data_IF_453816186144
#
_entry.id   IF_453816186144
#
_cell.length_a   1.000
_cell.length_b   1.000
_cell.length_c   1.000
_cell.angle_alpha   90.00
_cell.angle_beta   90.00
_cell.angle_gamma   90.00
#
_symmetry.space_group_name_H-M   'P 1'
#
loop_
_entity.id
_entity.type
_entity.pdbx_description
1 polymer ?
#
# COMPACT_ATOMS: atom_id res chain seq x y z
N UNK A 1 12.23 22.46 19.70
CA UNK A 1 11.25 23.66 19.63
C UNK A 1 10.74 24.57 20.55
N UNK A 2 10.42 24.41 21.60
CA UNK A 2 10.02 25.56 22.68
C UNK A 2 11.30 25.81 23.71
N UNK A 3 12.42 25.28 23.52
CA UNK A 3 13.76 25.55 24.08
C UNK A 3 14.20 26.50 23.34
N UNK A 4 14.44 26.61 21.81
CA UNK A 4 14.67 27.18 20.81
C UNK A 4 13.90 28.66 20.59
N UNK A 5 12.63 28.74 21.41
CA UNK A 5 11.91 29.91 21.14
C UNK A 5 11.09 29.55 20.21
N UNK A 6 10.93 28.89 19.46
CA UNK A 6 10.29 28.40 17.97
C UNK A 6 8.26 28.43 18.11
N UNK A 7 7.99 29.06 17.27
CA UNK A 7 6.81 29.05 17.45
C UNK A 7 5.88 27.77 16.72
N UNK A 8 5.10 27.57 17.37
CA UNK A 8 4.49 26.38 17.24
C UNK A 8 3.80 26.16 16.00
N UNK A 9 2.67 27.27 16.17
CA UNK A 9 1.76 27.31 14.92
C UNK A 9 2.22 27.55 13.48
N UNK A 10 4.20 27.97 13.60
CA UNK A 10 4.61 27.56 12.20
C UNK A 10 5.09 25.81 11.74
N UNK A 11 4.58 24.96 12.94
CA UNK A 11 4.86 23.88 12.15
C UNK A 11 3.87 22.88 12.00
N UNK A 12 4.30 23.47 10.74
CA UNK A 12 3.02 22.77 9.21
C UNK A 12 2.87 20.93 9.07
N UNK A 13 4.22 20.34 9.51
CA UNK A 13 4.10 18.92 9.53
C UNK A 13 5.10 17.89 9.89
N UNK A 14 4.65 17.30 10.29
CA UNK A 14 5.30 15.93 11.50
C UNK A 14 5.88 14.91 10.48
N UNK A 15 6.91 14.25 10.69
CA UNK A 15 7.47 13.33 9.40
C UNK A 15 8.42 12.08 10.41
N UNK A 16 6.92 11.13 10.59
CA UNK A 16 7.17 9.64 11.29
C UNK A 16 6.91 8.96 10.46
N UNK A 17 7.89 7.06 11.08
CA UNK A 17 6.86 6.53 10.65
C UNK A 17 5.51 6.20 11.15
N UNK A 18 5.21 5.01 10.66
CA UNK A 18 4.09 4.49 11.01
C UNK A 18 3.79 3.86 12.22
N UNK A 19 5.02 3.64 13.14
CA UNK A 19 5.11 2.88 14.30
C UNK A 19 4.02 3.25 15.47
N UNK A 20 3.40 1.97 16.07
CA UNK A 20 2.12 2.27 16.65
C UNK A 20 2.54 3.30 17.81
N UNK A 21 4.32 3.50 18.40
CA UNK A 21 4.00 4.48 19.17
C UNK A 21 4.38 5.99 18.93
N UNK A 22 4.35 6.00 17.62
CA UNK A 22 4.04 7.56 16.91
C UNK A 22 2.97 7.97 16.56
N UNK A 23 1.82 6.51 15.93
CA UNK A 23 0.51 7.13 15.61
C UNK A 23 -0.51 6.82 16.45
N UNK A 24 -0.64 6.40 17.56
CA UNK A 24 -1.40 5.54 18.67
C UNK A 24 -2.36 7.05 18.83
N UNK A 25 -3.84 6.45 19.08
CA UNK A 25 -4.43 7.89 19.38
C UNK A 25 -4.68 8.32 20.72
N UNK A 26 -4.28 7.21 21.68
CA UNK A 26 -3.87 7.45 23.27
C UNK A 26 -2.80 8.40 23.69
N UNK A 27 -1.67 7.98 23.29
CA UNK A 27 -0.33 8.54 24.02
C UNK A 27 0.78 8.14 22.51
N UNK A 28 0.13 8.43 21.28
CA UNK A 28 1.18 8.50 20.21
C UNK A 28 1.64 10.06 19.85
N UNK A 29 3.34 10.19 19.73
CA UNK A 29 3.98 10.86 19.48
C UNK A 29 3.28 12.06 18.74
N UNK A 30 2.98 11.61 17.46
CA UNK A 30 2.12 12.54 16.55
C UNK A 30 0.97 13.33 16.94
N UNK A 31 -0.18 12.05 17.79
CA UNK A 31 -1.23 13.04 18.64
C UNK A 31 -0.79 14.09 20.07
N UNK A 32 0.27 14.02 20.64
CA UNK A 32 1.01 14.97 21.58
C UNK A 32 1.25 16.07 21.02
N UNK A 33 1.85 15.85 19.89
CA UNK A 33 2.78 17.15 18.96
C UNK A 33 1.45 18.18 18.50
N UNK A 34 0.55 17.51 18.07
CA UNK A 34 -0.60 17.98 17.57
C UNK A 34 -1.72 18.72 18.38
N UNK A 35 -1.57 18.24 19.49
CA UNK A 35 -1.76 19.31 20.64
C UNK A 35 -1.52 20.71 20.63
N UNK A 36 -0.06 20.88 20.49
CA UNK A 36 0.45 22.13 20.54
C UNK A 36 0.35 22.44 19.32
N UNK A 37 1.28 22.11 18.38
CA UNK A 37 1.43 22.09 17.07
C UNK A 37 -0.04 22.13 15.99
N UNK A 38 -1.02 23.06 16.07
CA UNK A 38 -2.36 23.24 15.65
C UNK A 38 -2.49 22.90 14.19
N UNK A 39 -1.31 23.09 13.39
CA UNK A 39 -1.33 23.68 12.05
C UNK A 39 -0.48 22.33 11.29
N UNK A 40 -0.48 21.90 12.23
CA UNK A 40 0.80 20.48 11.76
C UNK A 40 0.08 19.35 11.12
N UNK A 41 0.14 19.21 9.95
CA UNK A 41 -0.03 17.50 9.23
C UNK A 41 0.78 16.22 9.45
N UNK A 42 0.26 15.45 9.52
CA UNK A 42 1.48 14.33 9.38
C UNK A 42 1.72 13.88 7.81
N UNK A 43 2.50 13.58 7.98
CA UNK A 43 3.79 13.55 6.51
C UNK A 43 4.26 11.73 6.92
N UNK A 44 3.52 11.12 7.14
CA UNK A 44 4.21 9.50 7.01
C UNK A 44 5.05 9.05 5.30
N UNK A 45 5.62 8.09 6.07
CA UNK A 45 6.26 7.31 4.96
C UNK A 45 5.04 7.08 3.70
N UNK A 46 5.09 7.03 2.66
CA UNK A 46 4.08 6.58 2.03
C UNK A 46 3.87 5.02 1.50
N UNK A 47 5.69 4.54 1.37
CA UNK A 47 5.85 3.18 0.88
C UNK A 47 5.25 2.49 2.22
N UNK A 48 5.74 2.89 3.48
CA UNK A 48 5.39 2.71 4.76
C UNK A 48 4.04 2.51 5.20
N UNK A 49 2.56 3.47 4.63
CA UNK A 49 1.39 3.66 5.22
C UNK A 49 0.89 3.09 3.70
N UNK A 50 1.63 2.36 2.89
CA UNK A 50 0.70 1.71 1.71
C UNK A 50 1.27 -0.44 2.30
N UNK A 51 2.33 -0.15 2.97
CA UNK A 51 2.94 -1.42 3.82
C UNK A 51 2.13 -1.58 4.50
N UNK A 52 1.69 -0.55 5.16
CA UNK A 52 0.29 -1.06 6.42
C UNK A 52 -1.03 -1.16 6.30
N UNK A 53 -1.14 -0.67 5.09
CA UNK A 53 -2.36 -0.68 4.26
C UNK A 53 -2.80 -2.27 3.85
N UNK A 54 -2.01 -2.75 3.69
CA UNK A 54 -2.20 -4.13 2.63
C UNK A 54 -1.80 -5.07 3.86
N UNK A 55 -0.96 -4.72 4.68
CA UNK A 55 -0.87 -5.63 5.91
C UNK A 55 -1.94 -5.60 7.11
N UNK A 56 -3.29 -4.74 6.66
CA UNK A 56 -4.55 -5.21 6.75
C UNK A 56 -5.27 -7.12 6.58
N UNK A 57 -4.76 -7.01 5.47
CA UNK A 57 -5.01 -8.54 5.12
C UNK A 57 -4.76 -9.28 5.84
N UNK A 58 -3.91 -9.20 7.01
CA UNK A 58 -3.54 -10.53 7.75
C UNK A 58 -4.74 -10.26 8.88
N UNK A 59 -5.28 -9.40 8.79
CA UNK A 59 -6.99 -9.43 9.90
C UNK A 59 -7.81 -10.58 9.68
N UNK A 60 -7.69 -10.72 8.14
CA UNK A 60 -8.78 -12.17 7.89
C UNK A 60 -7.80 -13.43 8.06
N UNK A 61 -8.53 -14.39 8.68
CA UNK A 61 -7.60 -15.24 9.37
C UNK A 61 -7.10 -15.88 8.42
N UNK A 62 -7.63 -16.47 7.41
CA UNK A 62 -7.56 -16.99 5.92
C UNK A 62 -6.03 -16.90 5.45
N UNK A 63 -5.85 -15.43 5.40
CA UNK A 63 -4.65 -14.50 5.00
C UNK A 63 -3.63 -14.99 5.86
N UNK A 64 -3.93 -14.68 7.52
CA UNK A 64 -2.70 -14.88 8.02
C UNK A 64 -2.21 -15.91 8.42
N UNK A 65 -3.37 -17.34 8.42
CA UNK A 65 -2.49 -18.26 8.43
C UNK A 65 -2.03 -19.10 7.31
N UNK A 66 -2.56 -18.61 6.34
CA UNK A 66 -1.89 -18.55 4.85
C UNK A 66 -0.09 -17.97 4.59
N UNK A 67 -0.22 -16.96 5.17
CA UNK A 67 1.05 -15.84 5.22
C UNK A 67 1.96 -17.16 6.37
N UNK A 68 1.58 -17.56 7.22
CA UNK A 68 2.20 -18.20 8.24
C UNK A 68 2.64 -19.26 7.86
N UNK A 69 1.62 -20.12 7.45
CA UNK A 69 2.24 -21.31 6.54
C UNK A 69 3.81 -21.26 5.39
N UNK A 70 3.18 -20.11 4.58
CA UNK A 70 4.58 -19.41 3.41
C UNK A 70 5.51 -19.46 4.36
N UNK A 71 5.80 -18.55 5.31
CA UNK A 71 7.24 -18.72 6.40
C UNK A 71 7.29 -19.73 6.53
N UNK A 72 6.62 -20.75 7.31
CA UNK A 72 6.88 -21.68 7.77
C UNK A 72 7.84 -22.39 6.98
N UNK A 73 7.19 -22.77 5.69
CA UNK A 73 7.83 -23.44 4.17
C UNK A 73 9.06 -22.90 4.08
N UNK A 74 9.37 -21.49 4.17
CA UNK A 74 10.64 -20.98 3.91
C UNK A 74 11.58 -21.24 4.81
N UNK A 75 11.46 -21.21 6.08
CA UNK A 75 12.22 -21.31 7.58
C UNK A 75 12.38 -22.86 6.92
N UNK A 76 11.56 -24.12 7.12
CA UNK A 76 11.77 -25.00 6.69
C UNK A 76 12.57 -25.79 5.61
N UNK A 77 12.92 -25.30 5.00
CA UNK A 77 13.29 -25.45 3.56
C UNK A 77 15.23 -25.05 4.23
N UNK A 78 14.80 -23.43 4.21
CA UNK A 78 16.37 -22.87 4.13
C UNK A 78 17.27 -23.05 5.69
N UNK A 79 16.69 -23.66 6.94
CA UNK A 79 16.82 -23.92 7.77
C UNK A 79 18.06 -25.41 7.54
N UNK A 80 18.09 -25.99 6.26
CA UNK A 80 18.80 -26.79 6.40
C UNK A 80 19.42 -26.88 4.89
N UNK A 81 20.59 -27.14 4.60
CA UNK A 81 21.01 -27.16 3.32
C UNK A 81 20.91 -28.25 2.41
N UNK A 82 20.76 -29.65 3.17
CA UNK A 82 20.26 -30.97 2.61
C UNK A 82 18.60 -30.50 1.96
N UNK A 83 17.67 -29.66 2.87
CA UNK A 83 16.28 -29.70 2.47
C UNK A 83 15.91 -28.37 1.18
N UNK A 84 17.13 -27.59 1.46
CA UNK A 84 17.10 -26.55 0.56
C UNK A 84 17.61 -27.03 -0.68
N UNK A 85 18.75 -27.78 -0.87
CA UNK A 85 18.86 -28.61 -2.15
C UNK A 85 17.87 -29.42 -2.85
N UNK A 86 16.91 -30.30 -2.25
CA UNK A 86 15.51 -30.60 -3.12
C UNK A 86 14.66 -29.98 -3.65
N UNK A 87 14.22 -28.65 -2.59
CA UNK A 87 13.51 -27.26 -3.28
C UNK A 87 14.20 -26.82 -4.21
N UNK A 88 15.06 -26.45 -4.21
CA UNK A 88 16.23 -25.75 -5.35
C UNK A 88 15.84 -26.64 -6.77
N UNK A 89 16.51 -27.97 -6.32
CA UNK A 89 16.48 -29.06 -7.72
C UNK A 89 14.66 -29.15 -8.19
N UNK A 90 14.00 -29.15 -7.36
CA UNK A 90 12.46 -29.24 -7.85
C UNK A 90 12.45 -27.96 -8.60
N UNK A 91 11.89 -27.02 -7.96
CA UNK A 91 12.00 -25.70 -8.52
C UNK A 91 12.66 -24.93 -9.64
N UNK A 92 13.94 -25.30 -9.48
CA UNK A 92 15.34 -24.85 -10.88
C UNK A 92 15.57 -23.21 -10.45
N UNK A 93 15.21 -22.73 -9.52
CA UNK A 93 15.86 -21.95 -8.84
C UNK A 93 16.00 -21.70 -7.13
N UNK A 94 15.83 -20.82 -6.43
CA UNK A 94 16.13 -20.37 -5.14
C UNK A 94 14.46 -20.01 -4.95
N UNK A 95 14.00 -20.53 -3.84
CA UNK A 95 13.14 -19.91 -3.09
C UNK A 95 13.12 -18.53 -3.01
N UNK A 96 12.50 -17.56 -3.17
CA UNK A 96 12.28 -16.20 -2.18
C UNK A 96 12.28 -16.22 -1.01
N UNK A 97 12.86 -16.16 -0.38
CA UNK A 97 12.22 -15.63 1.33
C UNK A 97 11.13 -14.48 1.10
N UNK A 98 9.81 -14.50 2.12
CA UNK A 98 9.08 -13.74 2.32
C UNK A 98 9.99 -12.55 3.28
N UNK A 99 9.73 -11.56 2.69
CA UNK A 99 9.79 -9.78 3.34
C UNK A 99 8.55 -9.35 4.25
N UNK A 100 8.83 -9.13 5.11
CA UNK A 100 7.82 -8.28 5.83
C UNK A 100 7.81 -6.91 5.94
N UNK A 101 8.82 -6.80 5.29
CA UNK A 101 9.43 -5.07 5.60
C UNK A 101 9.07 -4.45 4.20
N UNK A 102 9.62 -5.16 3.08
CA UNK A 102 9.80 -4.48 1.50
C UNK A 102 8.19 -5.18 0.92
N UNK A 103 7.73 -4.39 0.08
CA UNK A 103 6.33 -4.44 -0.15
C UNK A 103 6.16 -5.38 -1.82
N UNK A 104 7.66 -4.79 -2.76
CA UNK A 104 7.70 -5.17 -3.44
C UNK A 104 8.31 -6.81 -3.88
N UNK A 105 9.19 -6.68 -2.93
CA UNK A 105 9.45 -8.32 -2.50
C UNK A 105 8.43 -9.02 -2.00
N UNK A 106 7.70 -8.53 -0.94
CA UNK A 106 6.49 -9.63 -0.26
C UNK A 106 5.60 -9.77 -1.54
N UNK A 107 5.28 -8.93 -2.60
CA UNK A 107 4.46 -9.47 -3.98
C UNK A 107 5.19 -10.60 -4.38
N UNK A 108 6.42 -10.28 -4.79
CA UNK A 108 6.92 -11.34 -5.56
C UNK A 108 7.19 -12.45 -5.17
N UNK A 109 7.59 -12.55 -3.54
CA UNK A 109 7.35 -13.49 -2.84
C UNK A 109 6.03 -14.33 -2.56
N UNK A 110 4.96 -13.94 -2.49
CA UNK A 110 3.42 -14.47 -2.86
C UNK A 110 3.65 -14.90 -4.63
N UNK A 111 3.47 -14.09 -5.09
CA UNK A 111 3.30 -14.47 -6.85
C UNK A 111 4.48 -15.89 -6.88
N UNK A 112 5.57 -15.90 -7.04
CA UNK A 112 6.78 -16.89 -7.14
C UNK A 112 6.33 -18.63 -6.06
N UNK A 113 5.91 -18.06 -4.74
CA UNK A 113 5.21 -19.37 -4.16
C UNK A 113 4.21 -19.99 -4.68
N UNK A 114 3.03 -18.95 -5.25
CA UNK A 114 1.45 -19.66 -5.90
C UNK A 114 1.92 -20.21 -7.08
N UNK A 115 3.16 -19.68 -7.85
CA UNK A 115 3.54 -20.24 -9.02
C UNK A 115 3.77 -21.44 -8.72
N UNK A 116 5.08 -21.80 -7.95
CA UNK A 116 5.32 -22.65 -7.53
C UNK A 116 4.54 -23.81 -6.67
N UNK A 117 3.65 -23.46 -6.11
CA UNK A 117 3.31 -24.25 -5.02
C UNK A 117 2.94 -25.94 -5.37
N UNK A 118 2.68 -26.14 -7.07
CA UNK A 118 2.34 -27.68 -7.08
C UNK A 118 3.99 -28.35 -6.95
N UNK A 119 5.29 -27.57 -6.90
CA UNK A 119 6.34 -28.27 -6.94
C UNK A 119 6.82 -28.28 -5.54
N UNK A 120 6.82 -27.06 -4.76
CA UNK A 120 6.88 -27.08 -3.29
C UNK A 120 6.31 -27.80 -2.91
N UNK A 121 4.94 -28.62 -2.66
CA UNK A 121 4.44 -29.72 -2.49
C UNK A 121 4.67 -30.72 -3.15
N UNK A 122 5.48 -31.41 -4.15
CA UNK A 122 6.18 -32.31 -4.51
C UNK A 122 7.37 -32.67 -3.81
N UNK A 123 7.98 -31.42 -3.10
CA UNK A 123 9.35 -31.21 -2.22
C UNK A 123 8.75 -31.64 -1.28
N UNK A 124 7.57 -30.88 -0.58
CA UNK A 124 7.52 -32.00 0.48
C UNK A 124 7.32 -32.85 0.93
N UNK A 125 6.60 -33.65 -0.02
CA UNK A 125 6.41 -35.33 -0.34
C UNK A 125 7.54 -36.12 -0.54
N UNK A 126 8.64 -35.27 -1.29
CA UNK A 126 10.13 -36.24 -1.22
C UNK A 126 10.51 -36.07 0.28
N UNK A 127 10.26 -34.77 0.84
CA UNK A 127 11.13 -34.93 2.58
C UNK A 127 10.01 -35.66 3.52
N UNK A 128 8.83 -36.03 3.39
CA UNK A 128 8.23 -36.20 4.36
C UNK A 128 8.26 -37.79 4.11
N UNK A 129 9.20 -38.48 3.12
CA UNK A 129 9.63 -40.04 2.80
C UNK A 129 10.64 -40.41 3.69
N UNK A 130 11.73 -39.14 4.14
CA UNK A 130 12.49 -39.06 4.87
C UNK A 130 12.63 -40.13 5.85
N UNK A 131 13.71 -40.69 6.15
CA UNK A 131 13.79 -41.77 7.25
C UNK A 131 14.07 -40.94 8.84
N UNK A 132 14.56 -39.43 8.92
CA UNK A 132 14.52 -38.46 9.91
C UNK A 132 12.86 -38.47 9.71
N UNK A 133 12.26 -39.01 11.11
CA UNK A 133 11.04 -39.09 11.89
C UNK A 133 10.63 -37.42 11.69
N UNK A 134 11.38 -36.79 12.47
CA UNK A 134 11.06 -35.43 13.19
C UNK A 134 10.69 -34.52 11.55
N UNK A 135 12.04 -34.25 10.67
CA UNK A 135 11.74 -33.88 9.55
C UNK A 135 10.65 -34.23 8.43
N UNK A 136 10.60 -35.36 8.39
CA UNK A 136 9.60 -36.37 7.73
C UNK A 136 7.84 -35.78 8.24
N UNK A 137 7.89 -35.99 9.56
CA UNK A 137 6.36 -35.72 10.01
C UNK A 137 5.88 -33.98 9.82
N UNK A 138 7.07 -33.88 10.24
CA UNK A 138 7.22 -31.58 9.62
C UNK A 138 6.33 -31.33 8.41
N UNK A 139 7.10 -32.12 7.28
CA UNK A 139 7.07 -31.74 5.81
C UNK A 139 5.39 -32.36 5.51
N UNK A 140 5.19 -33.27 6.39
CA UNK A 140 3.81 -34.05 5.70
C UNK A 140 2.54 -33.26 6.52
N UNK A 141 2.81 -32.46 7.41
CA UNK A 141 2.11 -31.64 8.23
C UNK A 141 1.77 -30.06 7.83
N UNK A 142 3.41 -29.77 6.96
CA UNK A 142 3.30 -28.41 5.55
C UNK A 142 2.62 -28.74 4.22
N UNK A 143 2.91 -29.95 4.00
CA UNK A 143 1.72 -30.67 2.62
C UNK A 143 0.90 -30.53 2.57
N UNK A 144 0.03 -30.87 4.28
CA UNK A 144 -1.45 -31.06 4.73
C UNK A 144 -1.71 -29.90 4.62
N UNK A 145 -0.96 -29.29 5.17
CA UNK A 145 -1.37 -27.17 5.35
C UNK A 145 -1.75 -26.80 4.14
N UNK A 146 -0.68 -26.81 2.91
CA UNK A 146 -0.90 -25.35 1.76
C UNK A 146 -1.91 -26.89 0.84
N UNK A 147 -2.54 -28.38 1.26
CA UNK A 147 -3.37 -28.41 0.44
C UNK A 147 -4.62 -28.67 0.64
N UNK A 148 -5.52 -27.51 0.88
CA UNK A 148 -6.78 -27.03 1.32
C UNK A 148 -7.14 -25.82 0.25
N UNK A 149 -8.70 -26.01 0.18
CA UNK A 149 -9.04 -25.00 -0.53
C UNK A 149 -8.65 -23.50 -0.36
N UNK A 150 -8.89 -23.68 1.10
CA UNK A 150 -8.68 -22.47 1.79
C UNK A 150 -7.48 -21.49 1.54
N UNK A 151 -6.15 -22.73 1.71
CA UNK A 151 -5.31 -21.89 1.66
C UNK A 151 -4.60 -21.53 0.28
N UNK A 152 -5.62 -22.46 -0.93
CA UNK A 152 -4.74 -21.89 -2.38
C UNK A 152 -5.75 -21.41 -2.98
N UNK A 153 -7.15 -20.47 -2.39
CA UNK A 153 -7.76 -19.82 -2.79
C UNK A 153 -7.28 -18.71 -2.88
N UNK A 154 -6.79 -18.56 -1.30
CA UNK A 154 -6.12 -17.66 -0.63
C UNK A 154 -5.16 -16.55 -0.94
N UNK A 155 -3.84 -17.60 -1.27
CA UNK A 155 -2.75 -17.45 -2.31
C UNK A 155 -3.22 -16.63 -3.42
N UNK A 156 -4.41 -17.58 -4.01
CA UNK A 156 -4.20 -16.51 -5.65
C UNK A 156 -4.85 -14.88 -5.36
N UNK A 157 -5.64 -15.00 -4.19
CA UNK A 157 -6.55 -13.55 -3.83
C UNK A 157 -5.32 -12.41 -3.33
N UNK A 158 -4.40 -12.89 -2.75
CA UNK A 158 -3.07 -12.55 -2.18
C UNK A 158 -2.53 -11.93 -3.39
N UNK A 159 -2.16 -12.91 -4.36
CA UNK A 159 -1.79 -12.38 -5.51
C UNK A 159 -2.12 -11.42 -6.49
N UNK A 160 -3.27 -11.40 -6.86
CA UNK A 160 -4.54 -10.79 -7.32
C UNK A 160 -3.84 -8.89 -6.75
N UNK A 161 -4.66 -8.63 -5.25
CA UNK A 161 -4.40 -8.10 -4.65
C UNK A 161 -2.56 -7.12 -4.56
N UNK A 162 -1.69 -8.02 -4.55
CA UNK A 162 -0.50 -7.44 -4.26
C UNK A 162 -0.13 -6.88 -5.70
N UNK A 163 -0.19 -7.59 -6.80
CA UNK A 163 -0.30 -7.02 -8.25
C UNK A 163 -0.55 -5.69 -8.23
N UNK A 164 -2.40 -5.69 -8.02
CA UNK A 164 -2.48 -4.30 -8.20
C UNK A 164 -2.05 -3.22 -7.36
N UNK A 165 -1.36 -3.55 -6.50
CA UNK A 165 -0.71 -2.66 -5.77
C UNK A 165 0.91 -2.56 -5.70
N UNK A 166 1.56 -3.13 -7.06
CA UNK A 166 2.69 -3.14 -6.89
C UNK A 166 3.54 -2.53 -7.94
N UNK A 167 2.92 -1.78 -8.98
CA UNK A 167 3.16 -0.47 -9.31
C UNK A 167 3.20 0.68 -8.69
N UNK A 168 2.06 1.34 -7.55
CA UNK A 168 2.20 1.91 -6.75
C UNK A 168 3.67 2.31 -5.91
N UNK A 169 3.66 0.38 -5.10
CA UNK A 169 4.78 0.12 -4.30
C UNK A 169 6.16 0.61 -5.11
N UNK A 170 6.48 0.35 -6.14
CA UNK A 170 6.97 0.32 -6.69
C UNK A 170 7.63 2.03 -7.52
N UNK A 171 6.51 2.65 -7.53
CA UNK A 171 6.77 4.36 -7.83
C UNK A 171 7.32 5.12 -6.66
N UNK A 172 6.29 5.00 -5.23
CA UNK A 172 6.66 5.28 -4.01
C UNK A 172 8.18 4.84 -3.59
N UNK A 173 8.91 4.02 -4.34
CA UNK A 173 10.06 3.83 -3.58
C UNK A 173 11.25 4.32 -4.67
N UNK A 174 10.85 5.00 -6.21
CA UNK A 174 11.89 5.92 -6.66
C UNK A 174 12.17 6.95 -5.98
N UNK A 175 13.68 7.12 -6.26
CA UNK A 175 14.51 7.91 -5.93
C UNK A 175 14.02 9.76 -6.62
N UNK A 176 13.48 9.47 -7.44
CA UNK A 176 12.78 10.76 -8.22
C UNK A 176 11.17 10.63 -8.17
N UNK A 177 11.07 10.53 -6.71
CA UNK A 177 8.92 10.63 -6.67
C UNK A 177 8.83 12.47 -7.05
N UNK A 178 7.83 11.99 -7.67
CA UNK A 178 6.65 13.29 -8.28
C UNK A 178 5.93 13.23 -7.62
N UNK A 179 5.28 13.73 -6.46
CA UNK A 179 4.40 13.94 -5.50
C UNK A 179 3.26 14.23 -5.82
N UNK A 180 2.74 15.15 -7.25
CA UNK A 180 1.67 15.16 -7.66
C UNK A 180 0.77 13.76 -8.49
N UNK A 181 2.01 13.25 -8.97
CA UNK A 181 2.27 12.04 -9.88
C UNK A 181 1.54 10.78 -8.71
N UNK A 182 2.17 11.09 -7.34
CA UNK A 182 2.29 10.08 -6.26
C UNK A 182 0.96 9.48 -6.06
N UNK A 183 0.28 11.34 -5.74
CA UNK A 183 -1.23 11.27 -5.11
C UNK A 183 -2.12 10.71 -6.52
N UNK A 184 -1.69 10.77 -7.75
CA UNK A 184 -2.75 10.31 -8.71
C UNK A 184 -2.41 8.81 -9.20
N UNK A 185 -1.61 8.32 -8.62
CA UNK A 185 -1.03 6.97 -8.25
C UNK A 185 -1.93 6.32 -7.60
N UNK A 186 -1.51 6.97 -6.37
CA UNK A 186 -2.28 6.43 -5.05
C UNK A 186 -3.81 6.21 -4.92
N UNK A 187 -4.45 7.56 -5.57
CA UNK A 187 -5.94 7.67 -5.76
C UNK A 187 -6.30 6.42 -7.41
N UNK A 188 -5.40 6.73 -8.23
CA UNK A 188 -6.01 5.63 -9.10
C UNK A 188 -5.70 3.69 -8.18
N UNK A 189 -4.76 3.38 -7.58
CA UNK A 189 -4.68 2.59 -7.56
C UNK A 189 -6.43 1.80 -6.18
N UNK A 190 -6.34 2.98 -5.56
CA UNK A 190 -8.13 2.77 -4.78
C UNK A 190 -8.72 2.66 -5.56
N UNK A 191 -9.03 3.67 -6.83
CA UNK A 191 -9.94 3.59 -7.78
C UNK A 191 -10.17 1.89 -8.02
N UNK A 192 -8.58 1.59 -8.59
CA UNK A 192 -8.65 -0.10 -9.43
C UNK A 192 -9.18 -1.15 -8.26
N UNK A 193 -8.95 -0.82 -6.94
CA UNK A 193 -9.20 -1.81 -5.79
C UNK A 193 -10.73 -1.84 -5.76
N UNK A 194 -11.35 -0.58 -5.67
CA UNK A 194 -12.86 -0.87 -5.52
C UNK A 194 -14.00 -0.72 -6.94
N UNK A 195 -13.00 -0.52 -8.24
CA UNK A 195 -13.53 -1.88 -9.12
C UNK A 195 -13.66 -3.01 -8.81
N UNK A 196 -12.64 -3.81 -8.58
CA UNK A 196 -12.35 -4.87 -8.32
C UNK A 196 -13.84 -5.58 -7.38
N UNK A 197 -13.84 -4.47 -6.31
CA UNK A 197 -14.96 -4.81 -5.14
C UNK A 197 -16.38 -4.43 -5.47
N UNK A 198 -16.35 -3.59 -6.38
CA UNK A 198 -17.74 -3.20 -7.29
C UNK A 198 -18.17 -4.63 -8.56
N UNK A 199 -16.94 -4.85 -9.25
CA UNK A 199 -17.69 -5.83 -10.28
C UNK A 199 -16.73 -7.34 -9.97
N UNK A 200 -16.97 -8.06 -8.53
CA UNK A 200 -16.59 -8.79 -7.57
C UNK A 200 -16.38 -10.24 -8.37
N UNK A 201 -17.48 -10.64 -9.66
CA UNK A 201 -17.93 -11.93 -10.06
C UNK A 201 -17.03 -12.05 -11.50
N UNK A 202 -16.36 -10.69 -12.14
CA UNK A 202 -15.62 -10.85 -13.32
C UNK A 202 -14.37 -11.08 -12.80
N UNK A 203 -13.78 -10.72 -11.74
CA UNK A 203 -12.29 -10.85 -11.51
C UNK A 203 -12.28 -11.89 -10.55
N UNK A 204 -13.27 -12.47 -9.82
CA UNK A 204 -13.28 -13.61 -8.77
C UNK A 204 -12.81 -14.48 -9.90
N UNK A 205 -14.03 -15.04 -10.60
CA UNK A 205 -14.04 -15.89 -11.24
C UNK A 205 -12.86 -16.24 -12.07
N UNK A 206 -11.96 -15.63 -12.35
CA UNK A 206 -10.46 -16.11 -13.38
C UNK A 206 -9.91 -16.74 -12.06
N UNK A 207 -9.61 -15.67 -10.72
CA UNK A 207 -9.11 -16.52 -9.99
C UNK A 207 -9.52 -17.70 -9.31
N UNK A 208 -10.56 -17.67 -8.90
CA UNK A 208 -11.39 -19.19 -8.75
C UNK A 208 -10.76 -19.83 -10.09
N UNK A 209 -10.64 -19.92 -11.08
CA UNK A 209 -10.94 -20.94 -12.29
C UNK A 209 -9.02 -21.06 -12.10
N UNK A 210 -8.23 -20.70 -11.46
CA UNK A 210 -6.78 -20.71 -11.76
C UNK A 210 -6.59 -21.32 -10.84
N UNK A 211 -7.43 -21.27 -9.43
CA UNK A 211 -7.02 -21.96 -7.85
C UNK A 211 -7.54 -23.12 -8.38
N UNK A 212 -8.33 -23.58 -9.13
CA UNK A 212 -9.28 -24.60 -9.18
C UNK A 212 -8.35 -25.34 -10.54
N UNK A 213 -7.75 -25.09 -11.46
CA UNK A 213 -6.72 -25.69 -11.79
C UNK A 213 -5.10 -26.07 -11.12
N UNK A 214 -4.84 -25.49 -10.16
CA UNK A 214 -3.84 -26.00 -8.84
C UNK A 214 -4.44 -26.92 -8.06
N UNK A 215 -5.78 -26.78 -7.67
CA UNK A 215 -6.13 -27.89 -6.81
C UNK A 215 -6.20 -28.94 -7.19
N UNK A 216 -6.68 -29.07 -9.06
CA UNK A 216 -6.57 -30.45 -9.87
C UNK A 216 -5.34 -30.80 -10.06
N UNK A 217 -4.22 -30.43 -10.22
CA UNK A 217 -3.02 -30.75 -10.11
C UNK A 217 -2.48 -31.44 -9.26
N UNK A 218 -3.19 -31.30 -7.79
CA UNK A 218 -2.51 -31.58 -6.61
C UNK A 218 -3.90 -32.90 -6.83
N UNK A 219 -4.50 -33.13 -6.93
CA UNK A 219 -5.38 -34.22 -6.71
C UNK A 219 -6.57 -33.59 -5.64
N UNK A 220 -6.66 -32.37 -5.62
CA UNK A 220 -7.68 -31.88 -4.28
C UNK A 220 -9.03 -31.21 -4.97
N UNK A 221 -9.98 -32.27 -4.30
CA UNK A 221 -11.13 -31.77 -4.18
C UNK A 221 -12.33 -30.24 -4.11
N UNK A 222 -12.31 -29.81 -5.18
CA UNK A 222 -12.89 -28.34 -4.64
C UNK A 222 -13.94 -28.19 -4.11
N UNK A 223 -14.15 -27.65 -2.40
CA UNK A 223 -15.72 -28.12 -1.39
C UNK A 223 -15.48 -26.43 -0.48
N UNK A 224 -16.24 -26.47 -0.34
CA UNK A 224 -16.82 -25.44 1.39
C UNK A 224 -16.04 -26.32 2.56
N UNK A 225 -15.56 -25.26 3.08
CA UNK A 225 -15.15 -26.13 4.60
C UNK A 225 -16.30 -26.91 5.43
N UNK A 226 -16.07 -27.81 6.17
CA UNK A 226 -17.81 -28.36 7.21
C UNK A 226 -17.76 -26.93 7.66
N UNK A 227 -19.31 -26.88 7.86
CA UNK A 227 -19.97 -25.61 8.39
C UNK A 227 -20.79 -26.64 8.75
N UNK A 228 -20.83 -26.45 10.75
CA UNK A 228 -21.61 -26.92 11.86
C UNK A 228 -22.39 -26.05 12.18
N UNK A 229 -23.41 -25.97 12.60
CA UNK A 229 -24.74 -24.77 12.73
C UNK A 229 -24.69 -23.85 13.83
N UNK A 230 -23.67 -23.96 14.49
CA UNK A 230 -23.04 -23.35 15.64
C UNK A 230 -21.39 -22.76 15.29
N UNK A 231 -21.57 -22.27 14.16
CA UNK A 231 -20.21 -21.47 14.04
C UNK A 231 -19.97 -19.90 14.13
N UNK A 232 -19.83 -19.66 15.45
CA UNK A 232 -19.99 -18.33 15.75
C UNK A 232 -18.21 -17.39 15.31
N UNK A 233 -17.54 -17.77 15.36
CA UNK A 233 -15.73 -17.52 14.59
C UNK A 233 -15.79 -18.10 12.80
N UNK A 234 -16.61 -18.24 12.70
CA UNK A 234 -16.04 -19.05 10.73
C UNK A 234 -17.29 -18.37 10.06
N UNK A 235 -17.01 -17.55 8.85
CA UNK A 235 -17.98 -17.42 7.65
C UNK A 235 -18.73 -18.17 7.79
N UNK A 236 -20.50 -17.94 7.77
CA UNK A 236 -21.27 -19.23 7.39
C UNK A 236 -22.31 -17.98 6.68
N UNK A 237 -21.94 -18.09 4.79
CA UNK A 237 -22.51 -17.12 4.31
C UNK A 237 -23.72 -17.96 3.86
N UNK A 238 -25.24 -17.80 3.64
CA UNK A 238 -26.50 -18.70 3.13
C UNK A 238 -26.08 -18.44 1.73
N UNK A 239 -26.07 -19.43 1.03
CA UNK A 239 -26.43 -19.65 -0.69
C UNK A 239 -27.65 -19.44 -0.96
N UNK A 240 -28.18 -19.00 -1.82
CA UNK A 240 -29.55 -18.72 -2.41
C UNK A 240 -29.61 -19.71 -3.95
N UNK A 241 -28.35 -20.68 -4.05
CA UNK A 241 -28.28 -21.28 -5.58
C UNK A 241 -28.48 -22.89 -4.77
N UNK A 242 -28.93 -24.16 -5.69
CA UNK A 242 -29.26 -25.57 -5.57
C UNK A 242 -28.01 -25.45 -6.33
N UNK A 243 -27.35 -25.10 -7.13
CA UNK A 243 -25.74 -25.60 -7.87
C UNK A 243 -24.61 -24.86 -6.14
N UNK A 244 -24.19 -26.97 -6.18
CA UNK A 244 -23.15 -26.52 -5.20
C UNK A 244 -21.68 -26.07 -5.52
N UNK A 245 -21.56 -26.01 -7.34
CA UNK A 245 -20.39 -25.42 -7.39
C UNK A 245 -20.50 -23.40 -7.34
N UNK A 246 -21.55 -23.35 -7.37
CA UNK A 246 -22.05 -21.81 -7.54
C UNK A 246 -21.89 -21.42 -5.76
N UNK A 247 -22.59 -21.93 -5.18
CA UNK A 247 -22.15 -22.39 -3.67
C UNK A 247 -20.77 -22.30 -3.41
N UNK A 248 -20.37 -22.60 -3.34
CA UNK A 248 -18.53 -22.69 -3.46
C UNK A 248 -18.17 -21.44 -3.78
N UNK A 249 -17.87 -20.92 -5.11
CA UNK A 249 -18.01 -19.84 -5.62
C UNK A 249 -18.22 -18.52 -4.79
N UNK A 250 -19.64 -18.77 -4.54
CA UNK A 250 -20.10 -17.51 -3.65
C UNK A 250 -19.27 -17.69 -2.34
N UNK A 251 -19.43 -18.47 -1.75
CA UNK A 251 -18.95 -18.60 -0.09
C UNK A 251 -17.10 -18.42 -0.43
N UNK A 252 -16.28 -18.41 -1.15
CA UNK A 252 -14.81 -18.03 -0.84
C UNK A 252 -14.76 -16.55 -1.22
N UNK A 253 -15.49 -16.05 -2.54
CA UNK A 253 -15.78 -14.99 -2.57
C UNK A 253 -16.03 -13.72 -1.54
N UNK A 254 -17.12 -14.44 -0.88
CA UNK A 254 -17.45 -13.55 -0.03
C UNK A 254 -16.51 -13.25 0.98
N UNK A 255 -16.19 -14.36 1.73
CA UNK A 255 -15.12 -14.82 2.60
C UNK A 255 -13.94 -14.57 2.64
N UNK A 256 -12.91 -14.63 1.30
CA UNK A 256 -12.16 -14.06 1.14
C UNK A 256 -11.74 -12.73 0.24
N UNK A 257 -12.10 -12.55 -1.24
CA UNK A 257 -11.86 -12.05 -1.79
C UNK A 257 -12.68 -10.82 -1.42
N UNK A 258 -13.57 -10.15 -1.07
CA UNK A 258 -14.39 -9.21 -0.88
C UNK A 258 -13.52 -8.43 0.69
N UNK A 259 -13.96 -10.05 1.51
CA UNK A 259 -13.23 -9.03 3.06
C UNK A 259 -11.93 -8.47 3.22
N UNK A 260 -10.71 -9.49 2.32
CA UNK A 260 -9.66 -8.58 1.82
C UNK A 260 -10.01 -7.80 1.45
N UNK A 261 -10.66 -7.40 0.15
CA UNK A 261 -10.53 -5.61 -0.22
C UNK A 261 -10.93 -4.79 -0.01
N UNK A 262 -12.13 -5.19 0.94
CA UNK A 262 -12.64 -4.16 2.37
C UNK A 262 -11.93 -3.74 3.11
N UNK A 263 -11.03 -4.63 3.92
CA UNK A 263 -9.88 -4.31 5.00
C UNK A 263 -8.76 -3.38 4.29
N UNK A 264 -8.58 -3.70 2.59
CA UNK A 264 -7.60 -2.71 2.39
C UNK A 264 -7.81 -1.28 1.54
N UNK A 265 -9.16 -1.45 1.23
CA UNK A 265 -9.68 -0.13 0.17
C UNK A 265 -9.91 0.82 1.92
N UNK A 266 -10.38 0.07 3.17
CA UNK A 266 -10.99 1.03 3.68
C UNK A 266 -9.78 1.48 4.49
N UNK A 267 -8.13 0.76 4.59
CA UNK A 267 -7.35 1.25 5.65
C UNK A 267 -6.49 2.31 4.40
N UNK A 268 -6.35 2.12 2.80
CA UNK A 268 -5.65 3.18 2.11
C UNK A 268 -6.48 4.03 2.42
N UNK A 269 -7.92 4.26 2.46
CA UNK A 269 -8.20 5.47 2.06
C UNK A 269 -8.16 6.52 3.37
N UNK A 270 -8.48 5.42 4.90
CA UNK A 270 -7.97 6.43 5.86
C UNK A 270 -6.30 6.90 6.10
N UNK A 271 -5.57 5.98 5.61
CA UNK A 271 -4.22 6.74 5.35
C UNK A 271 -3.35 7.48 4.36
N UNK A 272 -4.11 7.75 3.28
CA UNK A 272 -4.35 8.73 1.98
C UNK A 272 -5.79 9.16 2.35
N UNK A 273 -5.86 10.16 3.01
CA UNK A 273 -7.30 11.16 3.08
C UNK A 273 -6.26 12.25 2.43
N UNK A 274 -7.27 12.76 1.91
CA UNK A 274 -7.58 14.04 1.34
C UNK A 274 -5.99 15.37 1.90
N UNK A 275 -6.16 14.90 3.87
CA UNK A 275 -5.56 15.53 4.27
C UNK A 275 -4.26 15.76 4.51
N UNK A 276 -3.56 14.01 3.91
CA UNK A 276 -2.31 13.67 3.81
C UNK A 276 -1.95 13.84 2.20
N UNK A 277 -2.73 13.93 1.58
CA UNK A 277 -2.37 14.04 -0.12
C UNK A 277 -2.24 15.27 -0.57
N UNK A 278 -3.59 16.46 0.34
CA UNK A 278 -3.00 18.03 -0.15
C UNK A 278 -1.64 18.16 0.07
N UNK A 279 -0.98 17.62 0.93
CA UNK A 279 0.52 18.24 1.66
C UNK A 279 1.32 17.76 -0.12
N UNK A 280 1.10 16.83 -0.99
CA UNK A 280 1.59 16.64 -2.73
C UNK A 280 1.23 17.81 -3.57
N UNK A 281 0.27 18.43 -3.16
CA UNK A 281 -0.57 19.63 -3.85
C UNK A 281 0.57 20.98 -3.95
N UNK A 282 1.44 20.86 -2.73
CA UNK A 282 2.17 22.49 -2.41
C UNK A 282 3.08 22.44 -3.57
N UNK A 283 3.42 20.98 -4.21
CA UNK A 283 4.67 20.50 -5.49
C UNK A 283 4.16 21.19 -6.77
N UNK A 284 2.66 21.73 -6.65
CA UNK A 284 2.80 22.45 -7.89
C UNK A 284 3.21 23.86 -7.99
N UNK A 285 3.77 24.22 -6.60
CA UNK A 285 4.27 25.79 -6.52
C UNK A 285 5.73 25.70 -6.81
N UNK A 286 5.93 24.40 -7.63
CA UNK A 286 7.38 24.82 -7.83
C UNK A 286 7.46 25.08 -9.22
N UNK A 287 8.17 25.63 -10.33
CA UNK A 287 8.19 26.13 -11.58
C UNK A 287 7.95 25.31 -12.47
N UNK A 288 8.72 24.30 -12.34
CA UNK A 288 8.87 22.83 -13.00
C UNK A 288 7.49 22.39 -13.57
N UNK A 289 6.11 22.64 -12.36
CA UNK A 289 5.06 21.67 -12.58
C UNK A 289 3.84 22.54 -12.58
N UNK A 290 4.25 23.92 -12.44
CA UNK A 290 3.04 25.15 -12.96
C UNK A 290 2.76 25.33 -14.44
N UNK A 291 3.49 24.48 -15.65
CA UNK A 291 2.94 24.60 -16.47
C UNK A 291 1.88 23.19 -16.82
N UNK A 292 2.52 22.08 -15.76
CA UNK A 292 1.52 21.30 -15.86
C UNK A 292 0.00 21.40 -15.53
N UNK A 293 -0.09 22.42 -15.31
CA UNK A 293 -1.76 22.93 -14.36
C UNK A 293 -2.74 23.27 -15.93
N UNK A 294 -3.68 22.44 -15.99
CA UNK A 294 -4.39 22.80 -17.24
C UNK A 294 -5.44 23.81 -16.58
N UNK A 295 -6.20 23.89 -15.22
CA UNK A 295 -7.36 24.66 -14.47
C UNK A 295 -6.16 24.79 -12.92
N UNK A 296 -6.27 26.37 -13.20
CA UNK A 296 -5.45 27.06 -12.07
C UNK A 296 -6.67 26.95 -10.76
N UNK A 297 -8.11 27.55 -11.21
CA UNK A 297 -8.51 27.43 -10.03
C UNK A 297 -8.91 26.35 -9.10
N UNK A 298 -8.80 25.16 -9.91
CA UNK A 298 -9.59 23.30 -9.00
C UNK A 298 -8.10 23.36 -8.74
N UNK A 299 -6.65 23.70 -9.06
CA UNK A 299 -5.66 23.08 -8.88
C UNK A 299 -4.99 24.04 -7.08
N UNK A 300 -5.21 25.06 -7.14
CA UNK A 300 -4.47 25.83 -6.05
C UNK A 300 -5.79 25.97 -4.76
N UNK A 301 -7.21 25.58 -4.98
CA UNK A 301 -8.08 25.53 -4.50
C UNK A 301 -7.99 25.05 -2.89
N UNK A 302 -7.28 23.87 -3.11
CA UNK A 302 -6.92 22.68 -2.03
C UNK A 302 -5.68 23.26 -0.98
N UNK A 303 -4.96 24.18 -1.98
CA UNK A 303 -3.86 24.46 -1.27
C UNK A 303 -4.25 26.00 -0.64
N UNK A 304 -4.91 26.27 -1.26
CA UNK A 304 -5.53 27.87 -0.45
C UNK A 304 -6.78 27.24 0.67
N UNK A 305 -7.28 26.64 0.38
CA UNK A 305 -8.34 25.80 1.48
C UNK A 305 -7.58 25.36 3.06
N UNK A 306 -6.55 24.56 2.56
CA UNK A 306 -5.63 24.03 3.26
C UNK A 306 -4.64 25.54 4.46
N UNK A 307 -3.98 26.08 3.98
CA UNK A 307 -3.04 26.97 4.23
C UNK A 307 -3.06 28.61 4.44
N UNK A 308 -4.43 29.03 3.97
CA UNK A 308 -4.87 30.41 4.26
C UNK A 308 -5.00 31.10 5.78
N UNK A 309 -4.91 30.36 6.42
CA UNK A 309 -4.83 30.40 7.95
C UNK A 309 -3.46 30.85 8.47
N UNK A 310 -2.79 30.01 7.98
CA UNK A 310 -1.31 30.22 7.83
C UNK A 310 -0.73 31.41 7.83
N UNK A 311 -0.85 32.00 6.43
CA UNK A 311 -0.53 32.93 5.82
C UNK A 311 -1.56 34.34 5.96
N UNK A 312 -2.31 34.36 6.82
CA UNK A 312 -3.22 35.35 7.53
C UNK A 312 -4.25 35.75 6.17
N UNK A 313 -4.74 35.29 5.06
CA UNK A 313 -5.52 35.48 4.31
C UNK A 313 -7.51 34.86 4.38
N UNK A 314 -8.03 35.40 3.74
CA UNK A 314 -9.15 34.29 3.29
C UNK A 314 -9.17 33.72 2.10
N UNK A 315 -9.41 32.24 2.14
CA UNK A 315 -9.21 31.46 1.00
C UNK A 315 -9.23 32.00 -0.71
N UNK A 316 -10.37 32.70 -0.91
CA UNK A 316 -10.48 33.51 -2.24
C UNK A 316 -9.44 34.33 -2.48
N UNK A 317 -9.33 35.53 -1.33
CA UNK A 317 -7.94 36.48 -1.81
C UNK A 317 -6.44 35.59 -1.82
N UNK A 318 -6.24 34.68 -1.17
CA UNK A 318 -5.27 34.02 -1.06
C UNK A 318 -5.22 33.54 -2.79
N UNK A 319 -6.41 32.71 -3.34
CA UNK A 319 -6.19 31.80 -4.48
C UNK A 319 -5.96 33.31 -5.68
N UNK A 320 -6.38 33.84 -5.67
CA UNK A 320 -6.73 35.16 -6.61
C UNK A 320 -4.90 35.83 -6.50
N UNK A 321 -4.67 35.75 -5.47
CA UNK A 321 -3.14 36.25 -5.55
C UNK A 321 -2.38 35.12 -5.73
N UNK A 322 -2.71 33.94 -5.75
CA UNK A 322 -1.59 33.11 -6.30
C UNK A 322 -1.92 32.53 -7.36
N UNK A 323 -3.22 32.74 -8.27
CA UNK A 323 -3.04 33.00 -9.81
C UNK A 323 -2.35 34.11 -10.24
N UNK A 324 -2.31 35.38 -10.03
CA UNK A 324 -1.85 36.43 -10.03
C UNK A 324 -0.41 36.37 -10.43
N UNK A 325 0.01 36.04 -8.92
CA UNK A 325 2.05 35.41 -9.25
C UNK A 325 2.10 34.59 -9.92
N UNK A 326 1.45 33.69 -10.10
CA UNK A 326 2.06 32.49 -11.07
C UNK A 326 1.56 32.69 -12.46
N UNK A 327 1.09 33.64 -12.78
CA UNK A 327 0.88 34.30 -14.09
C UNK A 327 1.66 35.22 -14.25
N UNK A 328 1.96 36.00 -13.21
CA UNK A 328 3.43 37.72 -13.72
C UNK A 328 4.50 36.64 -13.70
N UNK A 329 4.58 35.29 -12.43
CA UNK A 329 6.03 34.56 -12.89
C UNK A 329 6.13 34.28 -14.77
N UNK A 330 4.86 33.36 -15.01
CA UNK A 330 5.14 32.98 -16.35
C UNK A 330 5.57 33.57 -17.55
N UNK A 331 4.79 34.74 -16.96
CA UNK A 331 5.28 36.01 -18.23
C UNK A 331 7.09 36.89 -18.46
N UNK A 332 7.36 36.60 -17.38
CA UNK A 332 9.05 36.73 -17.32
C UNK A 332 9.92 36.52 -18.61
N UNK A 333 10.60 37.35 -19.11
CA UNK A 333 11.71 36.64 -20.21
C UNK A 333 12.64 35.86 -19.98
N UNK A 334 12.85 35.46 -18.92
CA UNK A 334 13.57 33.83 -18.48
C UNK A 334 13.17 33.16 -17.51
N UNK A 335 11.79 33.23 -17.65
CA UNK A 335 10.51 31.70 -17.56
C UNK A 335 11.18 30.48 -17.35
N UNK A 336 11.85 30.54 -18.75
CA UNK A 336 12.92 28.94 -19.15
C UNK A 336 13.46 28.29 -17.78
N UNK A 337 14.04 29.43 -17.14
CA UNK A 337 15.08 29.36 -16.09
C UNK A 337 14.57 28.57 -15.37
N UNK A 338 13.55 29.46 -14.84
CA UNK A 338 12.64 28.70 -13.63
C UNK A 338 12.13 27.52 -13.49
N UNK A 339 12.03 26.64 -15.07
CA UNK A 339 11.68 25.56 -15.36
C UNK A 339 12.41 24.34 -15.16
N UNK A 340 13.77 25.14 -14.94
CA UNK A 340 14.70 23.60 -14.84
C UNK A 340 15.12 23.42 -13.71
N UNK A 341 14.39 24.21 -12.78
CA UNK A 341 14.16 24.03 -11.75
C UNK A 341 13.18 23.23 -10.88
N UNK A 342 14.12 21.96 -10.40
CA UNK A 342 13.14 20.48 -9.67
C UNK A 342 13.34 21.21 -8.22
N UNK A 343 13.94 21.28 -7.92
CA UNK A 343 14.37 21.83 -6.30
C UNK A 343 13.46 22.78 -5.54
N UNK A 344 12.60 22.29 -4.67
CA UNK A 344 12.16 23.48 -3.90
C UNK A 344 13.48 24.05 -3.15
N UNK A 345 14.19 23.98 -3.08
CA UNK A 345 15.51 24.65 -2.19
C UNK A 345 15.62 25.96 -3.42
N UNK A 346 16.24 25.34 -4.09
CA UNK A 346 16.53 25.82 -5.49
C UNK A 346 15.22 27.28 -5.81
N UNK A 347 14.26 26.63 -5.55
CA UNK A 347 13.14 27.45 -6.01
C UNK A 347 12.57 28.50 -5.20
N UNK A 348 13.03 28.15 -4.08
CA UNK A 348 12.67 29.36 -3.06
C UNK A 348 13.88 30.25 -2.82
N UNK A 349 14.88 30.36 -3.01
CA UNK A 349 15.77 31.00 -3.56
C UNK A 349 15.95 32.04 -4.59
N UNK A 350 15.50 30.87 -5.61
CA UNK A 350 14.84 32.03 -7.04
C UNK A 350 13.64 32.60 -7.17
N UNK A 351 12.65 32.57 -6.04
CA UNK A 351 11.90 33.30 -5.85
C UNK A 351 11.93 34.66 -5.02
N UNK A 352 11.90 36.17 -5.40
CA UNK A 352 11.99 37.20 -5.41
C UNK A 352 10.72 37.47 -3.87
N UNK A 353 10.78 37.82 -2.71
CA UNK A 353 10.11 37.95 -1.76
C UNK A 353 9.21 39.09 -2.33
N UNK A 354 9.74 40.20 -2.52
CA UNK A 354 8.50 41.19 -3.55
C UNK A 354 7.62 40.86 -4.25
N UNK A 355 7.99 40.38 -5.19
CA UNK A 355 7.43 40.00 -6.52
C UNK A 355 6.38 38.68 -6.14
N UNK A 356 6.72 37.71 -5.52
CA UNK A 356 6.33 36.58 -5.43
C UNK A 356 5.97 36.22 -3.81
N UNK A 357 5.56 36.94 -2.99
CA UNK A 357 5.63 36.55 -1.68
C UNK A 357 4.91 35.13 -1.46
N UNK A 358 3.54 35.02 -1.71
CA UNK A 358 2.74 34.26 -1.68
C UNK A 358 3.10 32.81 -1.96
N UNK A 359 3.80 32.78 -3.27
CA UNK A 359 4.24 31.46 -3.95
C UNK A 359 5.68 31.20 -3.51
N UNK A 360 6.98 31.75 -3.03
CA UNK A 360 7.34 31.85 -1.95
C UNK A 360 7.02 31.13 -0.72
N UNK A 361 6.01 31.66 0.15
CA UNK A 361 5.82 31.05 1.01
C UNK A 361 5.12 29.34 1.18
N UNK A 362 4.81 29.81 -0.01
CA UNK A 362 4.14 27.73 0.03
C UNK A 362 5.20 27.37 -0.23
N UNK A 363 6.33 27.54 -1.09
CA UNK A 363 7.60 27.06 -1.26
C UNK A 363 8.67 26.49 -0.35
N UNK A 364 8.41 27.67 0.90
CA UNK A 364 8.90 27.31 2.27
C UNK A 364 8.29 26.54 2.78
N UNK A 365 6.49 26.34 2.88
CA UNK A 365 6.07 25.51 3.51
C UNK A 365 6.52 23.59 3.30
N UNK A 366 6.47 23.71 1.59
CA UNK A 366 6.82 22.67 1.04
C UNK A 366 8.22 21.73 1.42
N UNK A 367 9.41 22.94 1.87
CA UNK A 367 10.51 22.64 2.21
C UNK A 367 10.59 22.08 3.66
N UNK A 368 9.53 22.43 4.46
CA UNK A 368 9.64 22.43 5.68
C UNK A 368 8.94 21.02 6.14
N UNK A 369 7.86 20.37 5.13
CA UNK A 369 7.20 19.11 5.00
C UNK A 369 8.34 17.71 5.01
N UNK A 370 8.70 16.84 5.48
CA UNK A 370 9.17 15.80 5.97
C UNK A 370 8.33 14.87 4.90
N UNK A 371 9.18 14.75 3.07
CA UNK A 371 9.05 14.40 2.07
C UNK A 371 9.78 12.94 2.21
N UNK A 372 8.75 11.93 2.71
CA UNK A 372 10.06 10.39 2.87
C UNK A 372 10.50 10.37 1.23
N UNK A 373 12.28 10.27 1.75
CA UNK A 373 12.82 9.85 0.58
C UNK A 373 13.04 8.13 0.83
N UNK A 374 12.56 7.24 0.36
CA UNK A 374 12.72 5.72 0.35
C UNK A 374 14.08 5.28 -0.01
N UNK A 375 14.78 4.93 1.36
CA UNK A 375 15.88 4.62 1.00
C UNK A 375 15.95 2.79 1.52
#
# INVERSE_FOLDING_TARGET
MQQLGLNMNNCVGIGCDGCSVNMSDMRGAVTEIKKIAINSTLCGCSNHALNLAISKCNKVQSVRNAVGTVKEISRFFTSSAKRNSILKKVLGHQMRGYCETRWVERHESIFEFTEDLTKIAEALKIVSKWNDSSTASKANCLLCSISTCEFIITMHCLSDITDATCVLSKYLQSETIDLCSARDKVMHTIKVLQNKRQNPDQFFSLIFNTAEKTMESMGIEVRIPRIVGQQVNRPNYPSTSSDSRECTIQHWKKSAYITILDNIIADMTDRFSSDSLECYMLNLTVPTNLDKIVDMKSSFEPICMKYCSLVSLNKNTMLLKLMNEVCSLKNIPNYNEFKTITKAMKCFEALNENSYPLLRALVQILLTLPISIGK
#
